data_IF_867167137067
#
_entry.id   IF_867167137067
#
_cell.length_a   1.000
_cell.length_b   1.000
_cell.length_c   1.000
_cell.angle_alpha   90.00
_cell.angle_beta   90.00
_cell.angle_gamma   90.00
#
_symmetry.space_group_name_H-M   'P 1'
#
loop_
_entity.id
_entity.type
_entity.pdbx_description
1 polymer ?
#
# COMPACT_ATOMS: atom_id res chain seq x y z
N UNK A 1 -12.06 -28.38 3.04
CA UNK A 1 -11.62 -28.35 4.64
C UNK A 1 -12.65 -28.05 5.28
N UNK A 2 -12.36 -29.16 6.44
CA UNK A 2 -12.99 -28.57 7.67
C UNK A 2 -12.84 -27.08 8.62
N UNK A 3 -14.05 -26.78 9.39
CA UNK A 3 -14.01 -26.05 10.42
C UNK A 3 -12.82 -26.08 11.53
N UNK A 4 -12.38 -27.47 11.31
CA UNK A 4 -11.33 -27.57 12.34
C UNK A 4 -10.24 -27.66 12.17
N UNK A 5 -10.41 -27.76 10.53
CA UNK A 5 -9.03 -27.22 9.77
C UNK A 5 -8.70 -25.59 10.02
N UNK A 6 -9.47 -24.88 9.75
CA UNK A 6 -9.10 -23.44 9.91
C UNK A 6 -8.31 -22.91 10.96
N UNK A 7 -7.17 -21.98 11.18
CA UNK A 7 -6.60 -21.10 11.27
C UNK A 7 -6.70 -21.00 12.62
N UNK A 8 -5.90 -20.40 13.82
CA UNK A 8 -6.37 -20.30 15.09
C UNK A 8 -7.32 -18.62 15.43
N UNK A 9 -6.64 -17.99 14.21
CA UNK A 9 -7.26 -16.37 14.26
C UNK A 9 -8.78 -16.58 13.85
N UNK A 10 -9.09 -17.27 12.79
CA UNK A 10 -10.62 -17.60 12.39
C UNK A 10 -11.32 -18.09 12.94
N UNK A 11 -10.57 -19.13 13.87
CA UNK A 11 -11.52 -19.92 15.15
C UNK A 11 -11.98 -18.74 16.28
N UNK A 12 -10.84 -18.05 16.37
CA UNK A 12 -11.01 -17.00 17.60
C UNK A 12 -12.20 -15.82 17.03
N UNK A 13 -12.04 -15.28 16.00
CA UNK A 13 -12.80 -14.68 15.46
C UNK A 13 -14.27 -15.14 14.87
N UNK A 14 -14.53 -16.42 14.96
CA UNK A 14 -16.03 -17.32 14.81
C UNK A 14 -16.42 -16.74 16.19
N UNK A 15 -15.36 -17.13 16.76
CA UNK A 15 -16.09 -17.54 18.95
C UNK A 15 -16.74 -16.23 19.12
N UNK A 16 -15.46 -14.89 18.51
CA UNK A 16 -16.07 -13.71 18.86
C UNK A 16 -16.84 -13.00 18.40
N UNK A 17 -17.49 -13.56 17.24
CA UNK A 17 -18.52 -13.27 16.48
C UNK A 17 -19.89 -14.02 16.91
N UNK A 18 -20.06 -14.75 17.76
CA UNK A 18 -20.88 -15.58 18.22
C UNK A 18 -21.61 -14.86 19.66
N UNK A 19 -20.12 -14.68 20.21
CA UNK A 19 -19.99 -14.22 21.50
C UNK A 19 -21.17 -12.63 21.03
N UNK A 20 -20.79 -11.99 20.30
CA UNK A 20 -21.22 -10.41 19.72
C UNK A 20 -22.90 -10.91 19.57
N UNK A 21 -23.29 -11.81 18.84
CA UNK A 21 -24.77 -12.36 18.26
C UNK A 21 -25.19 -12.39 19.44
N UNK A 22 -24.61 -13.64 20.71
CA UNK A 22 -25.47 -13.95 22.04
C UNK A 22 -25.80 -12.39 22.60
N UNK A 23 -24.48 -11.62 22.82
CA UNK A 23 -25.02 -10.26 23.38
C UNK A 23 -25.75 -9.23 23.27
N UNK A 24 -25.60 -9.47 21.63
CA UNK A 24 -27.00 -8.43 21.32
C UNK A 24 -28.01 -8.91 21.46
N UNK A 25 -28.16 -10.22 21.25
CA UNK A 25 -29.63 -10.85 21.39
C UNK A 25 -30.18 -10.51 22.96
N UNK A 26 -29.17 -10.57 24.02
CA UNK A 26 -29.50 -9.99 25.18
C UNK A 26 -30.12 -9.18 25.64
N UNK A 27 -29.38 -8.25 24.82
CA UNK A 27 -29.82 -6.69 25.01
C UNK A 27 -30.73 -6.35 24.09
N UNK A 28 -31.41 -6.96 22.98
CA UNK A 28 -32.26 -6.62 23.11
C UNK A 28 -33.99 -7.12 23.29
N UNK A 29 -33.54 -8.29 24.32
CA UNK A 29 -34.87 -9.12 24.79
C UNK A 29 -34.37 -7.61 26.22
N UNK A 30 -33.76 -7.51 26.93
CA UNK A 30 -33.50 -6.66 27.75
C UNK A 30 -34.04 -5.32 27.96
N UNK A 31 -34.00 -4.77 26.14
CA UNK A 31 -34.46 -3.68 26.20
C UNK A 31 -35.76 -3.37 25.64
N UNK A 32 -36.55 -4.74 25.09
CA UNK A 32 -37.87 -4.68 25.18
C UNK A 32 -38.53 -5.16 26.42
N UNK A 33 -38.42 -5.91 27.53
CA UNK A 33 -38.39 -5.75 29.01
C UNK A 33 -38.73 -4.23 29.21
N UNK A 34 -37.58 -3.90 29.33
CA UNK A 34 -37.61 -2.70 29.94
C UNK A 34 -38.50 -1.55 29.31
N UNK A 35 -38.50 -1.48 27.73
CA UNK A 35 -40.13 -0.75 27.13
C UNK A 35 -41.51 -1.63 27.61
N UNK A 36 -41.72 -2.66 27.72
CA UNK A 36 -43.03 -2.98 28.61
C UNK A 36 -43.46 -2.36 30.05
N UNK A 37 -42.29 -1.55 30.76
CA UNK A 37 -42.72 -1.15 31.69
C UNK A 37 -43.35 0.08 31.68
N UNK A 38 -44.79 0.17 32.21
CA UNK A 38 -45.50 1.53 31.52
C UNK A 38 -44.58 2.64 32.26
N UNK A 39 -44.44 2.45 33.36
CA UNK A 39 -43.68 4.12 33.84
C UNK A 39 -42.15 4.15 33.45
N UNK A 40 -41.72 3.35 32.62
CA UNK A 40 -40.50 4.14 31.79
C UNK A 40 -40.94 4.58 30.66
N UNK A 41 -42.03 4.22 30.04
CA UNK A 41 -42.63 4.73 28.72
C UNK A 41 -42.86 5.99 28.76
N UNK A 42 -43.20 6.39 29.90
CA UNK A 42 -43.54 8.27 30.15
C UNK A 42 -42.19 9.20 30.50
N UNK A 43 -41.33 8.54 30.51
CA UNK A 43 -40.29 9.56 30.44
C UNK A 43 -39.25 9.44 29.52
N UNK A 44 -40.11 9.06 28.36
CA UNK A 44 -39.04 9.84 26.58
C UNK A 44 -38.59 9.13 26.19
N UNK A 45 -37.44 8.13 26.51
CA UNK A 45 -36.42 7.77 26.15
C UNK A 45 -36.41 6.12 25.92
N UNK A 46 -37.48 5.82 26.67
CA UNK A 46 -38.09 4.24 26.24
C UNK A 46 -38.02 3.67 24.74
N UNK A 47 -38.53 4.33 23.34
CA UNK A 47 -38.42 4.56 22.13
C UNK A 47 -36.77 4.51 21.39
N UNK A 48 -36.20 4.94 21.91
CA UNK A 48 -35.02 5.07 21.26
C UNK A 48 -33.94 4.34 21.70
N UNK A 49 -34.27 3.76 23.11
CA UNK A 49 -33.73 2.68 23.38
C UNK A 49 -33.89 0.98 22.97
N UNK A 50 -35.14 1.08 22.82
CA UNK A 50 -35.46 -0.06 22.10
C UNK A 50 -35.57 0.30 20.70
N UNK A 51 -35.07 1.20 20.06
CA UNK A 51 -35.16 1.04 18.64
C UNK A 51 -33.64 1.11 18.38
N UNK A 52 -32.82 1.65 19.02
CA UNK A 52 -31.29 1.18 19.14
C UNK A 52 -31.02 -0.10 19.43
N UNK A 53 -31.43 -1.01 20.31
CA UNK A 53 -31.47 -2.11 21.07
C UNK A 53 -31.79 -3.16 19.66
N UNK A 54 -33.06 -3.03 18.70
CA UNK A 54 -33.22 -3.45 17.77
C UNK A 54 -32.36 -3.38 16.54
N UNK A 55 -32.10 -2.00 15.88
CA UNK A 55 -31.09 -1.91 15.22
C UNK A 55 -29.48 -2.35 15.20
N UNK A 56 -28.68 -2.13 16.51
CA UNK A 56 -27.44 -3.19 16.54
C UNK A 56 -27.77 -4.56 16.71
N UNK A 57 -29.26 -5.29 17.10
CA UNK A 57 -29.17 -6.44 16.48
C UNK A 57 -29.09 -7.09 15.40
N UNK A 58 -29.70 -6.10 14.69
CA UNK A 58 -29.48 -6.30 13.12
C UNK A 58 -28.68 -6.58 12.31
N UNK A 59 -27.62 -5.44 12.88
CA UNK A 59 -26.18 -5.33 12.76
C UNK A 59 -25.54 -6.84 12.58
N UNK A 60 -25.21 -6.51 13.85
CA UNK A 60 -24.78 -7.55 14.59
C UNK A 60 -25.14 -9.14 13.51
N UNK A 61 -26.52 -9.54 13.41
CA UNK A 61 -27.05 -10.47 12.59
C UNK A 61 -26.60 -10.74 11.46
N UNK A 62 -26.62 -9.06 10.60
CA UNK A 62 -25.95 -9.29 9.11
C UNK A 62 -24.56 -9.77 8.95
N UNK A 63 -23.60 -8.95 9.93
CA UNK A 63 -22.11 -9.15 10.24
C UNK A 63 -21.75 -10.53 10.72
N UNK A 64 -22.96 -11.06 11.33
CA UNK A 64 -22.54 -12.66 11.77
C UNK A 64 -22.60 -13.50 10.14
N UNK A 65 -23.72 -12.78 9.52
CA UNK A 65 -24.32 -13.50 8.33
C UNK A 65 -22.95 -13.51 7.19
N UNK A 66 -22.46 -11.91 7.27
CA UNK A 66 -21.62 -11.73 5.98
C UNK A 66 -20.15 -12.82 6.62
N UNK A 67 -19.73 -12.85 8.31
CA UNK A 67 -18.47 -13.14 8.55
C UNK A 67 -18.52 -14.75 8.31
N UNK A 68 -19.83 -15.90 8.19
CA UNK A 68 -20.28 -17.04 7.97
C UNK A 68 -20.38 -17.22 6.28
N UNK A 69 -20.33 -16.22 5.69
CA UNK A 69 -20.63 -16.17 4.33
C UNK A 69 -18.92 -16.12 3.65
N UNK A 70 -18.08 -15.54 4.28
CA UNK A 70 -16.82 -15.09 4.27
C UNK A 70 -15.70 -16.69 4.49
N UNK A 71 -16.03 -17.46 5.65
CA UNK A 71 -16.05 -18.45 6.40
C UNK A 71 -16.22 -20.00 5.23
N UNK A 72 -17.15 -19.60 4.78
CA UNK A 72 -18.02 -20.42 3.55
C UNK A 72 -17.40 -20.66 2.21
N UNK A 73 -17.09 -19.54 1.63
CA UNK A 73 -16.05 -19.12 0.58
C UNK A 73 -14.64 -19.54 0.55
N UNK A 74 -14.39 -19.47 1.85
CA UNK A 74 -13.42 -20.15 2.19
C UNK A 74 -12.89 -21.21 2.13
N UNK A 75 -13.80 -21.85 2.81
CA UNK A 75 -13.84 -23.77 2.88
C UNK A 75 -14.01 -24.37 1.98
N UNK A 76 -13.75 -23.79 0.45
CA UNK A 76 -14.09 -24.49 -0.57
C UNK A 76 -15.09 -25.34 -1.26
N UNK A 77 -15.90 -24.72 -0.51
CA UNK A 77 -17.11 -25.44 -0.89
C UNK A 77 -17.58 -24.96 -2.62
N UNK A 78 -18.21 -25.32 -3.65
CA UNK A 78 -18.85 -24.94 -4.82
C UNK A 78 -19.62 -24.38 -5.14
N UNK A 79 -19.35 -22.56 -3.89
CA UNK A 79 -20.65 -21.97 -4.44
C UNK A 79 -20.80 -21.07 -5.79
N UNK A 80 -21.84 -21.19 -6.16
CA UNK A 80 -21.93 -20.81 -7.38
C UNK A 80 -21.55 -19.19 -7.09
N UNK A 81 -20.95 -18.49 -8.08
CA UNK A 81 -20.40 -16.89 -8.02
C UNK A 81 -21.99 -16.19 -8.55
N UNK A 82 -22.90 -16.53 -8.68
CA UNK A 82 -24.21 -15.32 -8.15
C UNK A 82 -24.46 -15.09 -6.87
N UNK A 83 -24.18 -16.17 -6.34
CA UNK A 83 -24.43 -16.13 -4.91
C UNK A 83 -23.96 -15.28 -3.96
N UNK A 84 -22.21 -15.25 -4.79
CA UNK A 84 -21.35 -14.69 -3.95
C UNK A 84 -21.76 -13.14 -4.45
N UNK A 85 -21.43 -13.27 -5.86
CA UNK A 85 -22.06 -11.55 -6.31
C UNK A 85 -23.48 -10.70 -5.44
N UNK A 86 -24.67 -11.94 -5.25
CA UNK A 86 -25.74 -11.45 -4.72
C UNK A 86 -25.58 -10.76 -3.34
N UNK A 87 -24.91 -11.90 -2.51
CA UNK A 87 -23.83 -11.48 -1.09
C UNK A 87 -23.37 -10.52 -0.91
N UNK A 88 -22.38 -10.27 -1.79
CA UNK A 88 -22.01 -8.79 -1.77
C UNK A 88 -22.40 -7.56 -1.81
N UNK A 89 -23.49 -7.47 -3.13
CA UNK A 89 -24.27 -6.71 -3.56
C UNK A 89 -25.10 -6.20 -2.76
N UNK A 90 -26.04 -6.99 -1.48
CA UNK A 90 -26.84 -6.78 -0.87
C UNK A 90 -26.90 -6.69 0.69
N UNK A 91 -25.51 -7.29 1.14
CA UNK A 91 -25.52 -7.46 2.22
C UNK A 91 -24.60 -6.03 2.90
N UNK A 92 -23.47 -5.87 2.27
CA UNK A 92 -22.94 -4.52 2.28
C UNK A 92 -23.35 -3.39 2.49
N UNK A 93 -24.50 -2.75 1.50
CA UNK A 93 -25.32 -1.69 1.92
C UNK A 93 -26.20 -2.16 2.93
N UNK A 94 -26.52 -2.87 3.20
CA UNK A 94 -27.67 -3.16 4.35
C UNK A 94 -26.87 -3.02 5.59
N UNK A 95 -25.89 -3.34 5.94
CA UNK A 95 -24.82 -3.35 7.29
C UNK A 95 -24.72 -1.93 7.69
N UNK A 96 -24.64 -1.24 6.15
CA UNK A 96 -24.09 0.18 6.06
C UNK A 96 -25.05 0.67 7.01
N UNK A 97 -26.55 0.83 6.54
CA UNK A 97 -27.41 0.98 6.65
C UNK A 97 -27.43 1.07 8.50
N UNK A 98 -27.76 0.17 8.71
CA UNK A 98 -27.90 -0.66 10.21
C UNK A 98 -27.09 0.02 10.93
N UNK A 99 -25.54 0.26 10.64
CA UNK A 99 -24.39 1.31 11.71
C UNK A 99 -24.40 2.75 11.77
N UNK A 100 -24.98 2.95 10.72
CA UNK A 100 -25.85 4.27 10.75
C UNK A 100 -26.70 4.84 11.37
N UNK A 101 -27.88 3.83 11.43
CA UNK A 101 -28.86 4.01 12.06
C UNK A 101 -28.62 3.62 13.71
N UNK A 102 -28.12 3.02 13.97
CA UNK A 102 -27.30 2.67 15.48
C UNK A 102 -26.56 3.69 15.85
N UNK A 103 -25.35 4.24 15.44
CA UNK A 103 -24.92 5.35 15.75
C UNK A 103 -25.47 6.36 15.55
N UNK A 104 -26.48 6.46 14.88
CA UNK A 104 -27.59 8.26 14.76
C UNK A 104 -28.49 7.65 16.03
N UNK A 105 -28.90 6.72 16.46
CA UNK A 105 -30.01 6.60 17.66
C UNK A 105 -29.42 6.66 18.92
N UNK A 106 -27.89 5.91 19.20
CA UNK A 106 -26.95 6.26 20.39
C UNK A 106 -26.77 7.98 20.35
N UNK A 107 -26.64 8.24 19.58
CA UNK A 107 -26.29 10.05 19.38
C UNK A 107 -27.02 10.67 19.64
N UNK A 108 -28.62 10.16 19.48
CA UNK A 108 -29.80 10.99 20.09
C UNK A 108 -30.34 10.68 21.58
N UNK A 109 -30.05 9.67 22.01
CA UNK A 109 -29.97 9.17 23.57
C UNK A 109 -28.83 10.04 24.50
N UNK A 110 -28.31 10.15 23.06
CA UNK A 110 -26.88 10.98 23.94
C UNK A 110 -27.18 12.28 24.25
N UNK A 111 -27.91 13.10 23.30
CA UNK A 111 -28.23 14.14 23.50
C UNK A 111 -28.94 14.38 24.48
N UNK A 112 -30.15 13.58 24.76
CA UNK A 112 -31.76 13.35 25.49
C UNK A 112 -31.10 12.98 26.74
N UNK A 113 -30.16 12.09 27.21
CA UNK A 113 -29.76 12.39 28.29
C UNK A 113 -28.66 13.60 29.19
N UNK A 114 -27.99 14.14 28.18
CA UNK A 114 -27.04 15.68 28.27
C UNK A 114 -28.24 16.47 28.54
N UNK A 115 -29.28 16.81 27.85
CA UNK A 115 -30.51 17.60 28.10
C UNK A 115 -31.16 17.65 29.43
N UNK A 116 -30.82 16.50 29.93
CA UNK A 116 -32.10 15.53 31.02
C UNK A 116 -31.25 16.19 32.34
N UNK A 117 -29.89 16.00 32.20
CA UNK A 117 -28.70 16.23 33.17
C UNK A 117 -29.02 18.48 33.19
N UNK A 118 -28.54 18.69 32.10
CA UNK A 118 -28.16 19.87 32.22
C UNK A 118 -29.55 20.48 32.84
N UNK A 119 -30.64 20.20 32.90
CA UNK A 119 -32.39 21.30 33.18
C UNK A 119 -32.64 20.77 34.25
N UNK A 120 -32.15 19.57 35.40
CA UNK A 120 -32.84 19.69 36.24
C UNK A 120 -34.60 19.78 36.23
N UNK A 121 -35.10 18.84 35.43
CA UNK A 121 -36.79 18.29 35.95
C UNK A 121 -37.45 19.67 35.04
N UNK A 122 -37.90 19.48 33.81
CA UNK A 122 -39.31 19.45 32.92
C UNK A 122 -38.64 19.33 31.86
N UNK A 123 -39.55 17.96 31.83
CA UNK A 123 -39.54 17.62 30.32
C UNK A 123 -40.77 17.83 29.05
N UNK A 124 -40.72 18.29 28.44
CA UNK A 124 -41.31 18.70 27.42
C UNK A 124 -41.46 17.60 25.85
N UNK A 125 -42.64 16.90 26.64
CA UNK A 125 -43.12 15.67 25.40
C UNK A 125 -43.29 15.68 24.54
N UNK A 126 -44.12 16.86 24.21
CA UNK A 126 -44.61 17.21 23.13
C UNK A 126 -43.50 18.03 21.81
N UNK A 127 -42.47 18.63 22.31
CA UNK A 127 -41.39 19.22 21.83
C UNK A 127 -40.40 18.01 21.42
N UNK A 128 -39.80 16.71 22.35
CA UNK A 128 -39.18 16.03 22.22
C UNK A 128 -39.24 14.91 21.34
N UNK A 129 -41.15 14.57 20.92
CA UNK A 129 -42.01 13.90 20.07
C UNK A 129 -42.25 14.36 18.88
N UNK A 130 -41.82 15.52 18.56
CA UNK A 130 -42.32 16.37 17.09
C UNK A 130 -41.15 16.39 16.72
N UNK A 131 -39.50 17.00 16.98
CA UNK A 131 -38.56 16.71 16.54
C UNK A 131 -37.88 15.50 16.02
N UNK A 132 -38.56 14.06 17.12
CA UNK A 132 -38.06 12.79 16.95
C UNK A 132 -38.85 12.21 15.35
N UNK A 133 -40.37 12.72 15.16
CA UNK A 133 -40.91 12.79 14.37
C UNK A 133 -40.38 13.41 12.72
N UNK A 134 -39.67 14.38 12.69
CA UNK A 134 -39.30 15.27 11.53
C UNK A 134 -38.18 14.23 10.96
N UNK A 135 -37.16 14.11 12.32
CA UNK A 135 -35.66 13.71 12.03
C UNK A 135 -36.05 12.16 11.44
N UNK A 136 -37.06 11.20 11.74
CA UNK A 136 -37.35 10.15 11.53
C UNK A 136 -37.94 9.81 10.10
N UNK A 137 -38.32 10.93 9.63
CA UNK A 137 -39.25 10.91 8.35
C UNK A 137 -37.71 11.70 7.43
N UNK A 138 -36.65 12.47 7.84
CA UNK A 138 -35.52 13.08 6.91
C UNK A 138 -34.69 12.14 6.63
N UNK A 139 -34.46 11.34 7.87
CA UNK A 139 -32.94 10.51 7.97
C UNK A 139 -32.92 9.54 6.66
N UNK A 140 -34.36 8.85 6.29
CA UNK A 140 -34.08 7.70 5.32
C UNK A 140 -33.86 8.41 3.78
N UNK A 141 -33.62 9.57 3.89
CA UNK A 141 -33.56 10.50 2.57
C UNK A 141 -32.30 10.98 3.02
N UNK A 142 -31.62 11.10 3.95
CA UNK A 142 -30.20 11.39 4.03
C UNK A 142 -29.25 9.94 3.56
N UNK A 143 -29.84 8.96 4.16
CA UNK A 143 -28.83 7.85 4.29
C UNK A 143 -28.97 6.83 2.72
N UNK A 144 -30.41 7.19 2.47
CA UNK A 144 -30.66 6.78 0.71
C UNK A 144 -29.45 7.71 -0.55
N UNK A 145 -29.18 9.16 0.18
CA UNK A 145 -28.69 9.46 -0.27
C UNK A 145 -27.02 9.59 -0.14
N UNK A 146 -26.45 8.91 1.23
CA UNK A 146 -25.27 8.33 1.06
C UNK A 146 -24.96 6.81 0.34
N UNK A 147 -25.87 6.56 0.12
CA UNK A 147 -25.86 4.96 0.15
C UNK A 147 -25.54 4.93 -1.98
N UNK A 148 -26.30 6.12 -2.66
CA UNK A 148 -26.33 6.74 -4.03
C UNK A 148 -24.68 7.16 -4.26
N UNK A 149 -24.40 8.50 -3.24
CA UNK A 149 -23.46 9.24 -3.43
C UNK A 149 -22.15 8.03 -3.76
N UNK A 150 -21.68 7.22 -2.93
CA UNK A 150 -20.70 6.21 -2.84
C UNK A 150 -20.73 4.84 -4.06
N UNK A 151 -21.55 4.54 -4.94
CA UNK A 151 -21.28 3.60 -5.74
C UNK A 151 -21.12 4.57 -7.31
N UNK A 152 -21.42 5.47 -7.13
CA UNK A 152 -21.36 6.63 -8.42
C UNK A 152 -19.66 7.19 -8.48
N UNK A 153 -19.35 7.11 -7.26
CA UNK A 153 -17.89 7.56 -7.38
C UNK A 153 -16.56 6.39 -6.67
N UNK A 154 -17.28 5.31 -6.90
CA UNK A 154 -16.57 3.91 -7.02
C UNK A 154 -16.32 3.26 -8.40
N UNK A 155 -15.34 3.81 -9.03
CA UNK A 155 -15.11 2.70 -9.70
C UNK A 155 -14.42 1.37 -9.19
N UNK A 156 -15.46 0.23 -9.64
CA UNK A 156 -15.33 -1.12 -8.95
C UNK A 156 -14.61 -2.05 -10.50
N UNK A 157 -13.62 -1.95 -9.99
CA UNK A 157 -12.58 -2.91 -11.43
C UNK A 157 -13.18 -4.31 -11.38
N UNK A 158 -13.94 -4.71 -12.56
CA UNK A 158 -14.40 -5.72 -12.57
C UNK A 158 -13.33 -6.67 -12.63
N UNK A 159 -13.37 -8.08 -11.63
CA UNK A 159 -11.96 -8.78 -11.38
C UNK A 159 -12.79 -9.80 -12.85
N UNK A 160 -11.79 -9.37 -14.24
CA UNK A 160 -11.77 -10.96 -15.12
C UNK A 160 -11.12 -11.84 -14.95
N UNK A 161 -11.99 -12.75 -15.00
CA UNK A 161 -11.73 -14.60 -14.93
C UNK A 161 -10.79 -14.81 -15.42
N UNK A 162 -9.62 -15.17 -15.00
CA UNK A 162 -8.35 -16.23 -15.73
C UNK A 162 -8.57 -16.57 -17.07
N UNK A 163 -9.80 -17.53 -17.30
CA UNK A 163 -10.29 -18.06 -17.81
C UNK A 163 -10.11 -17.41 -19.40
N UNK A 164 -9.97 -16.24 -19.52
CA UNK A 164 -9.76 -15.64 -20.63
C UNK A 164 -8.46 -15.64 -21.40
N UNK A 165 -7.23 -16.21 -20.33
CA UNK A 165 -5.94 -16.34 -20.95
C UNK A 165 -5.46 -17.16 -21.55
N UNK A 166 -6.35 -18.20 -21.94
CA UNK A 166 -6.32 -19.58 -23.12
C UNK A 166 -6.29 -19.37 -24.14
N UNK A 167 -5.54 -18.17 -24.99
CA UNK A 167 -5.33 -17.70 -26.36
C UNK A 167 -4.02 -17.08 -26.36
N UNK A 168 -2.78 -16.90 -26.15
CA UNK A 168 -1.94 -16.01 -26.42
C UNK A 168 -0.48 -17.34 -26.95
N UNK A 169 -1.04 -17.86 -27.52
CA UNK A 169 0.23 -18.47 -28.48
C UNK A 169 0.70 -17.72 -29.35
N UNK A 170 1.70 -16.76 -29.48
CA UNK A 170 2.66 -16.43 -30.55
C UNK A 170 4.13 -16.38 -29.67
N UNK A 171 4.89 -17.10 -29.57
CA UNK A 171 6.57 -17.10 -29.38
C UNK A 171 7.48 -15.87 -29.83
N UNK A 172 8.14 -15.52 -28.60
CA UNK A 172 9.58 -14.51 -28.45
C UNK A 172 9.49 -13.71 -29.80
N UNK A 173 9.27 -12.59 -29.25
CA UNK A 173 9.92 -11.17 -29.94
C UNK A 173 10.78 -10.27 -28.85
N UNK A 174 10.61 -10.56 -27.59
CA UNK A 174 10.57 -10.02 -26.17
C UNK A 174 12.16 -10.22 -25.22
N UNK A 175 12.76 -11.43 -25.54
CA UNK A 175 14.06 -12.00 -24.92
C UNK A 175 15.15 -11.96 -26.32
N UNK A 176 16.18 -11.04 -25.88
CA UNK A 176 17.48 -11.16 -26.81
C UNK A 176 18.10 -12.34 -26.54
N UNK A 177 18.71 -12.38 -24.92
CA UNK A 177 19.62 -13.97 -24.55
C UNK A 177 18.79 -14.56 -23.61
N UNK A 178 18.91 -15.95 -23.18
CA UNK A 178 18.62 -16.61 -22.27
C UNK A 178 20.05 -17.21 -21.71
N UNK A 179 20.15 -17.41 -20.95
CA UNK A 179 21.13 -18.64 -20.02
C UNK A 179 20.52 -18.83 -18.89
N UNK A 180 20.39 -20.52 -18.64
CA UNK A 180 20.17 -21.12 -18.28
C UNK A 180 20.96 -22.02 -17.32
N UNK A 181 22.31 -21.83 -17.74
CA UNK A 181 23.57 -22.76 -16.98
C UNK A 181 24.29 -21.44 -16.10
N UNK A 182 23.57 -21.14 -15.27
CA UNK A 182 24.58 -20.51 -14.55
C UNK A 182 25.31 -21.00 -13.59
N UNK A 183 26.23 -20.73 -13.64
CA UNK A 183 27.58 -21.46 -12.54
C UNK A 183 26.89 -21.24 -10.86
N UNK A 184 26.70 -22.15 -10.52
CA UNK A 184 25.95 -21.93 -8.73
C UNK A 184 26.87 -23.40 -8.35
N UNK A 185 26.90 -22.96 -6.69
CA UNK A 185 27.54 -24.55 -5.99
C UNK A 185 26.60 -25.69 -6.18
N UNK A 186 27.54 -26.55 -5.82
CA UNK A 186 26.91 -28.02 -6.19
C UNK A 186 25.94 -28.52 -5.02
N UNK A 187 26.41 -27.96 -4.23
CA UNK A 187 25.04 -27.93 -3.06
C UNK A 187 23.60 -27.36 -2.96
N UNK A 188 23.71 -26.23 -4.19
CA UNK A 188 22.65 -25.40 -4.63
C UNK A 188 21.62 -25.95 -4.82
N UNK A 189 20.31 -26.20 -4.63
CA UNK A 189 19.21 -26.79 -5.48
C UNK A 189 18.39 -26.21 -6.06
N UNK A 190 18.42 -24.59 -6.22
CA UNK A 190 17.68 -23.81 -6.80
C UNK A 190 17.98 -23.53 -8.02
N UNK A 191 16.71 -23.37 -8.99
CA UNK A 191 16.97 -23.28 -10.53
C UNK A 191 17.17 -21.67 -10.77
N UNK A 192 17.96 -21.55 -11.59
CA UNK A 192 18.65 -20.40 -11.82
C UNK A 192 18.45 -19.83 -13.26
N UNK A 193 17.82 -18.68 -14.41
CA UNK A 193 18.40 -17.98 -15.52
C UNK A 193 18.40 -16.81 -15.53
N UNK A 194 19.22 -16.46 -16.33
CA UNK A 194 19.65 -15.17 -16.88
C UNK A 194 19.15 -14.65 -17.66
N UNK A 195 18.56 -13.59 -18.27
CA UNK A 195 17.84 -13.07 -19.12
C UNK A 195 18.37 -12.21 -19.65
N UNK A 196 18.32 -11.54 -21.01
CA UNK A 196 18.48 -10.05 -21.32
C UNK A 196 17.12 -9.56 -22.20
N UNK A 197 16.33 -8.98 -21.70
CA UNK A 197 15.23 -8.53 -22.46
C UNK A 197 15.33 -7.40 -23.61
N UNK A 198 14.24 -7.33 -24.24
CA UNK A 198 14.90 -6.63 -25.45
C UNK A 198 15.16 -4.87 -25.68
N UNK A 199 14.90 -4.58 -24.04
CA UNK A 199 15.15 -2.65 -23.64
C UNK A 199 16.35 -3.12 -22.99
N UNK A 200 16.96 -4.05 -23.32
CA UNK A 200 18.27 -4.26 -22.79
C UNK A 200 18.61 -4.48 -21.08
N UNK A 201 17.51 -4.72 -20.33
CA UNK A 201 17.65 -4.92 -19.26
C UNK A 201 17.88 -6.59 -18.80
N UNK A 202 18.82 -6.42 -18.15
CA UNK A 202 19.71 -7.70 -17.57
C UNK A 202 18.63 -7.97 -16.32
N UNK A 203 18.11 -9.42 -16.54
CA UNK A 203 17.36 -10.10 -15.41
C UNK A 203 18.05 -11.64 -15.10
N UNK A 204 17.76 -11.70 -13.36
CA UNK A 204 18.17 -12.71 -13.34
C UNK A 204 16.99 -13.48 -12.65
N UNK A 205 16.50 -14.82 -13.02
CA UNK A 205 15.52 -15.48 -12.07
C UNK A 205 15.94 -16.64 -11.05
N UNK A 206 14.91 -16.57 -9.94
CA UNK A 206 15.68 -17.66 -8.89
C UNK A 206 14.28 -18.50 -9.11
N UNK A 207 14.34 -19.74 -9.07
CA UNK A 207 13.15 -20.30 -8.80
C UNK A 207 13.11 -21.63 -7.49
N UNK A 208 12.49 -21.48 -6.71
CA UNK A 208 12.48 -22.48 -5.71
C UNK A 208 11.28 -22.98 -4.83
N UNK A 209 10.55 -24.20 -5.17
CA UNK A 209 9.49 -24.20 -4.65
C UNK A 209 8.97 -24.15 -3.34
N UNK A 210 9.95 -24.17 -2.44
CA UNK A 210 9.97 -24.80 -0.99
C UNK A 210 10.03 -23.02 -0.28
N UNK A 211 9.78 -21.66 -0.90
CA UNK A 211 9.87 -20.35 -0.26
C UNK A 211 8.76 -20.09 0.41
N UNK A 212 9.11 -19.35 1.56
CA UNK A 212 8.20 -18.71 2.29
C UNK A 212 7.82 -17.14 2.04
N UNK A 213 8.84 -16.72 0.87
CA UNK A 213 8.82 -15.17 0.65
C UNK A 213 9.04 -15.42 -0.64
N UNK A 214 8.82 -14.41 -1.91
CA UNK A 214 8.93 -14.39 -2.90
C UNK A 214 9.90 -13.32 -2.64
N UNK A 215 10.67 -12.54 -3.63
CA UNK A 215 11.27 -11.02 -3.27
C UNK A 215 11.48 -10.83 -5.08
N UNK A 216 12.05 -9.22 -4.92
CA UNK A 216 12.66 -8.89 -6.15
C UNK A 216 13.57 -7.59 -5.88
N UNK A 217 14.37 -7.68 -6.34
CA UNK A 217 15.55 -6.49 -6.33
C UNK A 217 15.84 -5.37 -7.49
N UNK A 218 15.60 -4.69 -8.13
CA UNK A 218 15.84 -3.92 -8.81
C UNK A 218 17.06 -2.74 -8.89
N UNK A 219 18.23 -3.05 -9.41
CA UNK A 219 19.51 -2.10 -9.14
C UNK A 219 19.37 -1.44 -10.48
N UNK A 220 19.63 0.50 -10.24
CA UNK A 220 19.91 1.24 -11.30
C UNK A 220 21.17 1.54 -11.27
N UNK A 221 22.41 1.41 -12.22
CA UNK A 221 23.77 1.60 -12.15
C UNK A 221 24.06 3.38 -12.22
N UNK A 222 23.24 3.93 -11.42
CA UNK A 222 23.56 5.45 -11.13
C UNK A 222 23.42 5.57 -9.27
N UNK A 223 24.24 6.59 -8.74
CA UNK A 223 24.23 6.80 -7.46
C UNK A 223 24.54 7.80 -7.16
N UNK A 224 24.85 8.25 -5.98
CA UNK A 224 25.28 10.15 -6.27
C UNK A 224 26.41 10.73 -6.42
N UNK A 225 27.10 9.91 -7.16
CA UNK A 225 28.34 10.51 -8.05
C UNK A 225 27.91 11.03 -9.00
N UNK A 226 26.57 10.79 -9.51
CA UNK A 226 25.98 11.82 -10.76
C UNK A 226 24.68 13.18 -10.28
N UNK A 227 25.37 13.01 -8.85
CA UNK A 227 24.20 14.59 -8.61
C UNK A 227 24.94 15.79 -8.69
N UNK A 228 24.48 16.52 -9.33
CA UNK A 228 24.70 18.25 -9.42
C UNK A 228 25.29 18.54 -8.11
N UNK A 229 26.30 19.54 -8.47
CA UNK A 229 26.87 19.95 -7.50
C UNK A 229 26.22 21.21 -6.89
N UNK A 230 25.40 21.82 -7.54
CA UNK A 230 24.10 22.86 -7.29
C UNK A 230 22.88 22.20 -6.12
N UNK A 231 22.53 20.60 -6.54
CA UNK A 231 21.94 19.87 -6.06
C UNK A 231 22.14 18.81 -4.94
N UNK A 232 23.04 18.46 -3.76
CA UNK A 232 23.53 17.39 -3.83
C UNK A 232 22.51 16.99 -3.02
N UNK A 233 22.45 15.22 -3.36
CA UNK A 233 21.48 14.50 -2.47
C UNK A 233 20.21 14.08 -3.44
N UNK A 234 20.51 14.56 -4.79
CA UNK A 234 19.45 14.33 -5.62
C UNK A 234 18.98 12.52 -6.28
N UNK A 235 20.00 12.26 -6.34
CA UNK A 235 20.05 10.48 -6.65
C UNK A 235 19.28 10.04 -5.44
N UNK A 236 19.65 10.49 -3.97
CA UNK A 236 18.83 9.97 -2.88
C UNK A 236 17.52 10.28 -2.55
N UNK A 237 17.54 11.45 -2.77
CA UNK A 237 15.84 12.27 -2.45
C UNK A 237 15.11 11.42 -3.86
N UNK A 238 15.24 11.42 -5.22
CA UNK A 238 14.48 10.84 -6.62
C UNK A 238 14.20 8.93 -5.28
N UNK A 239 15.53 8.42 -4.92
CA UNK A 239 14.86 7.35 -4.47
C UNK A 239 13.56 7.08 -3.40
N UNK A 240 13.50 8.05 -2.57
CA UNK A 240 12.43 8.35 -2.22
C UNK A 240 11.05 8.61 -2.63
N UNK A 241 11.19 9.46 -3.53
CA UNK A 241 10.03 9.82 -4.79
C UNK A 241 9.60 8.79 -5.29
N UNK A 242 10.35 7.76 -5.20
CA UNK A 242 9.70 6.96 -6.59
C UNK A 242 8.81 5.64 -5.35
N UNK A 243 8.89 5.64 -4.45
CA UNK A 243 7.42 5.18 -3.52
C UNK A 243 6.26 6.00 -3.22
N UNK A 244 6.23 7.39 -3.58
CA UNK A 244 5.37 8.29 -3.75
C UNK A 244 4.22 8.31 -4.80
N UNK A 245 4.12 6.89 -5.29
CA UNK A 245 3.00 6.82 -6.43
C UNK A 245 3.39 6.94 -7.68
N UNK A 246 2.61 6.59 -8.91
CA UNK A 246 2.67 6.43 -10.19
C UNK A 246 1.35 6.59 -10.92
N UNK A 247 1.29 6.85 -11.94
CA UNK A 247 0.51 6.98 -13.00
C UNK A 247 -0.66 5.98 -12.95
N UNK A 248 -0.47 4.82 -12.84
CA UNK A 248 -1.03 3.53 -12.90
C UNK A 248 -1.27 3.18 -11.21
N UNK A 249 -0.67 3.60 -10.04
CA UNK A 249 -0.79 3.60 -8.83
C UNK A 249 -0.77 4.70 -8.26
N UNK A 250 -1.90 6.12 -8.41
CA UNK A 250 -1.50 6.93 -7.85
C UNK A 250 -1.59 7.45 -6.61
N UNK A 251 -1.90 6.33 -5.34
CA UNK A 251 -1.97 6.30 -4.04
C UNK A 251 -0.13 6.56 -3.66
N UNK A 252 -0.23 7.73 -3.16
CA UNK A 252 1.77 7.68 -2.26
C UNK A 252 1.57 6.28 -0.98
N UNK A 253 0.73 5.64 -1.10
CA UNK A 253 1.01 4.61 0.40
C UNK A 253 0.66 3.01 -0.35
N UNK A 254 0.23 3.10 -1.60
CA UNK A 254 -0.50 2.11 -2.17
C UNK A 254 0.29 0.64 -2.40
N UNK A 255 2.00 1.43 -2.71
CA UNK A 255 3.08 -0.07 -2.63
C UNK A 255 3.39 -0.69 -1.38
N UNK A 256 3.10 0.59 0.00
CA UNK A 256 3.86 0.20 1.31
C UNK A 256 2.78 -0.61 1.48
N UNK A 257 1.19 -0.06 1.57
CA UNK A 257 0.17 -0.88 1.89
C UNK A 257 -0.02 -2.58 1.17
N UNK A 258 0.57 -2.56 0.09
CA UNK A 258 0.55 -4.10 -0.61
C UNK A 258 1.48 -4.91 -0.21
N UNK A 259 2.50 -4.37 0.21
CA UNK A 259 3.98 -5.55 0.70
C UNK A 259 3.43 -5.31 1.88
N UNK A 260 3.57 -4.21 2.77
CA UNK A 260 3.80 -4.40 4.28
C UNK A 260 2.02 -5.18 4.66
N UNK A 261 1.16 -4.61 4.35
CA UNK A 261 0.04 -5.00 4.49
C UNK A 261 -0.30 -6.72 4.27
N UNK A 262 0.90 -7.64 3.65
CA UNK A 262 0.60 -8.84 3.12
C UNK A 262 1.73 -9.64 4.18
N UNK A 263 2.71 -9.17 5.07
CA UNK A 263 3.45 -9.52 5.67
C UNK A 263 5.00 -9.64 4.73
N UNK A 264 4.73 -8.63 4.13
CA UNK A 264 6.22 -7.88 3.06
C UNK A 264 6.91 -7.04 3.63
N UNK A 265 8.24 -7.04 3.20
CA UNK A 265 9.19 -5.89 3.32
C UNK A 265 9.73 -5.54 2.29
N UNK A 266 9.77 -3.70 2.70
CA UNK A 266 10.91 -2.82 1.14
C UNK A 266 11.36 -1.77 1.82
N UNK A 267 12.71 -1.95 1.20
CA UNK A 267 13.66 -0.89 1.33
C UNK A 267 14.03 -0.27 -0.21
N UNK A 268 15.04 0.38 0.06
CA UNK A 268 15.78 1.14 -1.12
C UNK A 268 17.52 1.63 -0.07
N UNK A 269 18.24 1.43 -1.00
CA UNK A 269 19.01 2.56 -0.99
C UNK A 269 19.92 3.24 -1.93
N UNK A 270 20.94 4.28 -1.84
CA UNK A 270 21.47 5.25 -2.23
C UNK A 270 22.82 5.12 -2.17
N UNK A 271 23.57 4.86 -3.16
CA UNK A 271 25.11 4.36 -3.12
C UNK A 271 25.85 5.70 -3.92
N UNK A 272 27.32 5.55 -4.22
CA UNK A 272 27.84 6.35 -5.14
C UNK A 272 27.53 6.37 -6.49
N UNK A 273 27.57 4.74 -7.20
CA UNK A 273 27.03 4.22 -8.34
C UNK A 273 26.14 3.72 -8.78
N UNK A 274 25.10 3.10 -7.16
CA UNK A 274 24.18 2.36 -7.38
C UNK A 274 22.83 2.87 -6.76
N UNK A 275 21.51 2.43 -7.21
CA UNK A 275 20.45 2.83 -6.61
C UNK A 275 19.79 1.94 -6.34
N UNK A 276 19.73 1.24 -5.51
CA UNK A 276 19.04 -0.36 -5.41
C UNK A 276 17.56 -0.21 -4.84
N UNK A 277 16.41 -0.36 -5.19
CA UNK A 277 15.30 -1.25 -4.37
C UNK A 277 14.85 -2.39 -4.50
N UNK A 278 14.10 -3.26 -3.13
CA UNK A 278 13.76 -4.08 -2.95
C UNK A 278 12.56 -4.18 -2.54
N UNK A 279 12.23 -6.10 -2.27
CA UNK A 279 11.02 -6.01 -1.62
C UNK A 279 11.35 -7.40 -1.25
N UNK A 280 10.58 -7.86 -0.40
CA UNK A 280 10.17 -9.53 -0.17
C UNK A 280 8.34 -9.14 0.22
N UNK A 281 7.20 -10.29 -0.37
CA UNK A 281 6.25 -10.73 -0.27
C UNK A 281 5.74 -11.78 0.39
N UNK A 282 4.52 -12.58 0.40
CA UNK A 282 4.13 -14.04 0.07
C UNK A 282 4.30 -14.12 -1.59
N UNK A 283 4.50 -15.55 -1.91
CA UNK A 283 4.57 -16.06 -3.46
C UNK A 283 3.67 -15.56 -3.91
N UNK A 284 2.55 -15.67 -3.66
CA UNK A 284 0.85 -15.69 -4.20
C UNK A 284 1.03 -13.78 -4.79
N UNK A 285 1.26 -13.19 -4.06
CA UNK A 285 1.30 -12.09 -4.86
C UNK A 285 2.86 -11.71 -5.15
N UNK A 286 3.60 -11.89 -6.04
CA UNK A 286 4.39 -12.01 -6.95
C UNK A 286 4.01 -10.82 -7.52
N UNK A 287 3.14 -11.27 -8.77
CA UNK A 287 2.76 -10.77 -9.88
C UNK A 287 2.21 -9.63 -9.36
N UNK A 288 1.46 -8.96 -8.56
CA UNK A 288 0.64 -8.26 -8.08
C UNK A 288 2.08 -6.89 -7.81
N UNK A 289 2.61 -7.64 -6.47
CA UNK A 289 3.48 -6.52 -6.33
C UNK A 289 4.78 -6.19 -7.39
N UNK A 290 5.22 -6.96 -8.30
CA UNK A 290 5.84 -6.84 -9.28
C UNK A 290 5.35 -5.63 -10.45
N UNK A 291 4.19 -5.48 -10.63
CA UNK A 291 3.36 -5.06 -11.38
C UNK A 291 3.57 -3.42 -11.18
N UNK A 292 3.22 -3.45 -9.52
CA UNK A 292 3.04 -1.64 -8.50
C UNK A 292 4.62 -1.41 -8.93
N UNK A 293 5.43 -2.43 -8.04
CA UNK A 293 7.00 -2.14 -8.02
C UNK A 293 7.46 -1.49 -9.51
N UNK A 294 7.23 -2.05 -10.74
CA UNK A 294 7.51 -1.28 -12.53
C UNK A 294 7.03 -0.36 -12.16
N UNK A 295 5.97 0.37 -11.91
CA UNK A 295 5.69 1.62 -12.14
C UNK A 295 6.40 3.07 -11.73
N UNK A 296 7.41 2.21 -10.62
CA UNK A 296 8.47 3.38 -10.08
C UNK A 296 9.62 3.37 -11.85
N UNK A 297 9.96 2.49 -12.51
CA UNK A 297 10.11 3.08 -13.68
C UNK A 297 10.01 2.95 -14.81
N UNK A 298 8.94 2.96 -14.62
CA UNK A 298 7.75 3.66 -16.16
C UNK A 298 7.34 5.11 -16.27
N UNK A 299 6.72 5.35 -14.84
CA UNK A 299 6.12 6.68 -14.68
C UNK A 299 5.72 7.17 -13.54
N UNK A 300 6.72 7.20 -12.85
CA UNK A 300 6.30 8.24 -11.50
C UNK A 300 5.42 9.39 -11.33
N UNK A 301 5.00 9.58 -10.20
CA UNK A 301 4.23 10.87 -10.33
C UNK A 301 5.22 12.25 -9.79
N UNK A 302 6.09 11.85 -9.15
CA UNK A 302 6.99 13.45 -8.13
C UNK A 302 5.60 14.08 -8.18
N UNK A 303 4.65 14.15 -7.28
CA UNK A 303 3.48 15.03 -6.58
C UNK A 303 4.29 16.08 -5.99
N UNK A 304 3.69 17.59 -5.94
CA UNK A 304 4.57 18.59 -4.98
C UNK A 304 4.22 18.33 -3.82
N UNK A 305 2.51 17.73 -3.37
CA UNK A 305 2.62 17.87 -1.87
C UNK A 305 3.22 16.72 -1.24
N UNK A 306 3.76 15.60 -2.21
CA UNK A 306 4.72 14.56 -1.88
C UNK A 306 6.32 15.03 -1.56
N UNK A 307 6.37 15.74 -2.20
CA UNK A 307 7.93 16.36 -2.41
C UNK A 307 8.49 17.21 -1.30
N UNK A 308 7.82 18.09 -0.76
CA UNK A 308 7.87 18.76 1.05
C UNK A 308 7.53 17.82 1.75
N UNK A 309 7.25 16.54 1.58
CA UNK A 309 7.35 16.18 2.96
C UNK A 309 8.44 14.91 3.00
N UNK A 310 8.57 14.25 2.06
CA UNK A 310 9.45 13.52 1.87
C UNK A 310 11.24 13.81 1.61
N UNK A 311 11.19 15.36 1.70
CA UNK A 311 12.03 16.46 1.86
C UNK A 311 12.77 16.32 3.16
N UNK A 312 11.13 16.39 4.42
CA UNK A 312 11.34 16.48 5.58
C UNK A 312 11.82 15.18 6.51
N UNK A 313 11.74 13.99 5.65
CA UNK A 313 12.08 12.37 5.98
C UNK A 313 13.64 12.42 5.30
N UNK A 314 14.15 13.04 4.28
CA UNK A 314 15.23 13.05 3.86
C UNK A 314 15.94 14.13 5.08
N UNK A 315 16.10 14.99 5.56
CA UNK A 315 17.00 16.10 6.25
C UNK A 315 16.39 15.05 7.61
N UNK A 316 15.54 14.41 8.10
CA UNK A 316 15.33 14.00 9.11
C UNK A 316 16.27 12.35 9.30
N UNK A 317 16.55 12.24 8.61
CA UNK A 317 17.66 11.06 7.96
C UNK A 317 19.06 11.43 8.50
N UNK A 318 19.38 12.62 7.29
CA UNK A 318 20.64 13.16 7.77
C UNK A 318 21.09 13.85 9.23
N UNK A 319 20.02 14.32 9.90
CA UNK A 319 19.95 14.72 11.55
C UNK A 319 20.53 13.31 12.09
N UNK A 320 19.62 12.32 12.02
CA UNK A 320 19.82 11.00 12.73
C UNK A 320 21.56 10.19 12.35
N UNK A 321 21.95 10.64 10.99
CA UNK A 321 22.97 9.98 10.67
C UNK A 321 24.48 11.31 11.43
N UNK A 322 24.35 12.57 11.92
CA UNK A 322 24.93 13.54 12.34
C UNK A 322 25.54 12.46 13.49
N UNK A 323 25.23 11.83 14.53
CA UNK A 323 25.89 11.58 15.53
C UNK A 323 26.22 10.13 14.90
N UNK A 324 26.38 9.40 14.04
CA UNK A 324 26.48 8.47 13.44
C UNK A 324 28.27 8.75 13.38
N UNK A 325 29.02 8.04 14.14
CA UNK A 325 30.70 7.91 13.29
C UNK A 325 30.91 7.48 12.20
N UNK A 326 30.39 5.99 11.96
CA UNK A 326 30.58 5.46 10.79
C UNK A 326 29.79 6.69 9.02
N UNK A 327 28.75 7.60 9.49
CA UNK A 327 28.52 8.62 8.44
C UNK A 327 29.43 9.49 8.59
N UNK A 328 29.72 9.95 9.50
CA UNK A 328 31.23 11.28 9.63
C UNK A 328 32.29 10.70 9.30
N UNK A 329 33.03 9.75 9.40
CA UNK A 329 34.10 9.43 9.25
C UNK A 329 33.99 9.27 7.27
N UNK A 330 32.82 8.60 6.94
CA UNK A 330 32.83 8.43 5.45
C UNK A 330 32.60 10.39 4.59
N UNK A 331 31.70 11.08 5.31
CA UNK A 331 31.68 12.49 4.99
C UNK A 331 33.02 13.29 4.90
N UNK A 332 33.86 12.67 6.33
CA UNK A 332 35.10 13.38 6.50
C UNK A 332 36.55 12.92 5.09
N UNK A 333 36.44 11.57 5.25
CA UNK A 333 36.97 10.82 4.08
C UNK A 333 36.73 11.99 2.26
N UNK A 334 35.56 11.72 2.11
CA UNK A 334 35.29 12.30 1.29
C UNK A 334 35.86 13.84 1.22
N UNK A 335 35.64 14.60 2.40
CA UNK A 335 35.60 15.81 2.27
C UNK A 335 37.72 16.44 2.02
N UNK A 336 37.90 15.02 2.39
CA UNK A 336 39.86 15.07 1.86
C UNK A 336 40.51 14.49 0.40
N UNK A 337 39.05 14.14 -0.31
CA UNK A 337 39.08 13.59 -1.79
C UNK A 337 39.55 15.58 -2.17
N UNK A 338 39.98 15.10 -3.60
CA UNK A 338 40.12 16.35 -5.02
C UNK A 338 38.42 16.80 -4.82
N UNK A 339 38.26 18.14 -4.80
CA UNK A 339 37.39 18.88 -4.25
C UNK A 339 36.13 18.76 -6.10
N UNK A 340 37.19 18.59 -6.79
CA UNK A 340 36.89 18.64 -8.56
C UNK A 340 36.23 17.21 -8.59
N UNK A 341 36.63 15.77 -8.10
CA UNK A 341 36.32 14.83 -7.86
C UNK A 341 34.41 14.83 -6.91
N UNK A 342 33.82 13.87 -8.10
CA UNK A 342 32.52 13.45 -7.58
C UNK A 342 32.21 12.91 -6.74
N UNK A 343 33.42 12.13 -6.24
CA UNK A 343 33.37 11.39 -4.71
C UNK A 343 33.10 12.65 -3.52
N UNK A 344 33.71 13.81 -3.60
CA UNK A 344 33.72 14.57 -2.78
C UNK A 344 32.09 15.19 -2.17
N UNK A 345 31.52 14.69 -3.35
CA UNK A 345 30.01 15.05 -3.17
C UNK A 345 29.47 14.88 -2.18
N UNK A 346 28.58 15.30 -1.19
CA UNK A 346 27.26 15.01 -0.18
C UNK A 346 25.99 14.63 -0.53
N UNK A 347 26.17 13.02 -0.63
CA UNK A 347 25.73 12.65 -1.16
C UNK A 347 23.91 12.00 -0.77
N UNK A 348 23.94 12.61 0.98
CA UNK A 348 22.76 12.53 2.28
C UNK A 348 21.74 13.40 1.24
N UNK A 349 22.46 14.42 0.81
CA UNK A 349 20.99 15.76 0.83
C UNK A 349 20.69 16.06 2.24
N UNK A 350 20.13 17.11 2.60
CA UNK A 350 19.27 18.03 3.62
C UNK A 350 18.39 18.92 3.01
N UNK A 351 17.79 19.79 4.10
CA UNK A 351 16.67 20.80 4.09
C UNK A 351 17.83 21.78 2.77
N UNK A 352 19.15 22.17 3.50
CA UNK A 352 19.62 22.97 3.01
C UNK A 352 20.06 22.87 1.46
N UNK A 353 20.97 21.75 1.06
CA UNK A 353 20.58 21.60 -0.36
C UNK A 353 19.74 21.45 -0.69
N UNK A 354 18.23 20.57 -0.47
CA UNK A 354 17.34 20.08 -1.46
C UNK A 354 16.20 21.45 -1.70
N UNK A 355 16.51 22.03 -0.06
CA UNK A 355 15.12 23.32 -0.01
C UNK A 355 15.54 24.77 0.00
N UNK A 356 16.78 24.96 0.79
CA UNK A 356 17.00 26.17 1.21
C UNK A 356 17.58 27.15 0.45
N UNK A 357 18.63 26.50 0.03
CA UNK A 357 19.31 26.60 -1.22
C UNK A 357 19.16 26.68 -2.82
N UNK A 358 18.59 25.93 -3.33
CA UNK A 358 17.32 25.56 -4.42
C UNK A 358 16.33 26.63 -4.26
N UNK A 359 16.00 27.35 -3.31
CA UNK A 359 14.89 28.18 -3.29
C UNK A 359 15.63 29.73 -3.49
N UNK A 360 16.55 29.88 -2.94
CA UNK A 360 17.23 31.25 -3.14
C UNK A 360 17.86 31.05 -4.54
N UNK A 361 18.44 30.19 -5.13
CA UNK A 361 18.46 29.97 -6.87
C UNK A 361 17.61 30.61 -7.64
N UNK A 362 16.16 29.83 -7.18
CA UNK A 362 14.96 29.83 -8.25
C UNK A 362 14.78 28.72 -9.07
N UNK A 363 15.54 27.61 -8.45
CA UNK A 363 15.66 26.32 -8.89
C UNK A 363 14.47 25.02 -8.19
N UNK A 364 13.72 25.27 -9.39
CA UNK A 364 13.00 23.68 -8.78
C UNK A 364 13.13 22.68 -8.95
N UNK A 365 13.04 22.01 -7.58
CA UNK A 365 13.49 20.64 -7.42
C UNK A 365 12.95 19.83 -7.66
N UNK A 366 11.40 19.73 -7.82
CA UNK A 366 10.70 18.74 -8.46
C UNK A 366 10.90 18.28 -9.93
N UNK A 367 11.61 19.70 -10.71
CA UNK A 367 11.73 19.76 -12.35
C UNK A 367 12.97 19.16 -12.47
N UNK A 368 14.00 19.45 -11.00
CA UNK A 368 15.54 18.63 -10.45
C UNK A 368 15.14 17.13 -10.92
N UNK A 369 14.47 16.48 -10.17
CA UNK A 369 14.25 15.01 -9.77
C UNK A 369 13.10 14.50 -11.27
N UNK A 370 12.80 15.72 -11.72
CA UNK A 370 12.18 14.98 -13.14
C UNK A 370 13.72 14.50 -14.21
N UNK A 371 14.44 15.63 -14.15
CA UNK A 371 15.21 16.31 -15.33
C UNK A 371 16.45 14.97 -14.97
N UNK A 372 16.53 14.29 -13.37
CA UNK A 372 17.48 13.37 -13.65
C UNK A 372 16.84 11.88 -13.54
N UNK A 373 15.73 11.74 -13.30
CA UNK A 373 14.98 10.63 -13.55
C UNK A 373 15.19 10.27 -15.07
N UNK A 374 14.68 11.45 -15.38
CA UNK A 374 14.36 11.47 -17.18
C UNK A 374 16.04 11.53 -17.91
N UNK A 375 17.04 11.63 -17.64
CA UNK A 375 18.60 11.58 -17.66
C UNK A 375 19.21 10.01 -17.76
N UNK A 376 18.61 9.96 -15.93
CA UNK A 376 20.16 8.82 -15.51
C UNK A 376 18.97 7.29 -15.84
N UNK A 377 17.70 7.10 -15.47
CA UNK A 377 16.89 5.77 -15.35
C UNK A 377 16.27 5.47 -17.07
N UNK A 378 17.31 4.45 -17.33
CA UNK A 378 17.06 3.75 -18.53
C UNK A 378 17.44 2.19 -18.27
N UNK A 379 16.34 1.55 -19.09
CA UNK A 379 16.30 0.05 -18.56
C UNK A 379 17.68 -0.55 -18.86
N UNK A 380 18.61 0.18 -20.13
CA UNK A 380 20.19 -0.61 -19.94
C UNK A 380 21.30 -0.77 -19.37
N UNK A 381 20.65 0.30 -18.01
CA UNK A 381 21.32 0.75 -16.77
C UNK A 381 20.75 -0.16 -15.66
N UNK A 382 20.05 -0.97 -16.29
CA UNK A 382 18.74 -1.64 -14.59
C UNK A 382 19.31 -3.02 -14.84
N UNK A 383 19.34 -3.45 -13.97
CA UNK A 383 19.41 -5.16 -13.28
C UNK A 383 18.51 -5.36 -12.70
N UNK A 384 17.95 -6.43 -12.75
CA UNK A 384 16.73 -7.23 -11.54
C UNK A 384 16.91 -8.72 -11.70
N UNK A 385 16.47 -8.75 -10.42
CA UNK A 385 16.72 -10.44 -9.68
C UNK A 385 15.25 -10.53 -9.24
N UNK A 386 14.65 -11.48 -9.73
CA UNK A 386 13.39 -12.22 -9.04
C UNK A 386 13.72 -13.35 -8.44
N UNK A 387 13.16 -13.46 -7.49
CA UNK A 387 13.02 -14.84 -6.37
C UNK A 387 11.36 -15.28 -6.16
N UNK A 388 10.95 -16.19 -6.77
CA UNK A 388 9.37 -17.08 -6.52
C UNK A 388 9.77 -18.73 -6.61
N UNK A 389 8.33 -18.76 -6.48
CA UNK A 389 8.13 -20.54 -6.52
C UNK A 389 7.42 -20.76 -7.23
N UNK A 390 6.99 -20.15 -8.25
CA UNK A 390 6.73 -20.56 -9.74
C UNK A 390 8.48 -20.85 -10.62
N UNK A 391 8.06 -21.63 -11.34
CA UNK A 391 8.88 -22.30 -12.73
C UNK A 391 9.61 -21.11 -13.30
N UNK A 392 10.52 -21.21 -13.57
CA UNK A 392 11.50 -20.45 -14.16
C UNK A 392 10.34 -19.47 -15.59
N UNK A 393 9.95 -20.76 -16.39
CA UNK A 393 9.35 -19.78 -17.47
C UNK A 393 7.81 -19.06 -16.88
N UNK A 394 7.82 -19.39 -15.81
CA UNK A 394 6.41 -19.25 -15.21
C UNK A 394 7.16 -17.37 -14.51
N UNK A 395 8.21 -17.07 -13.91
CA UNK A 395 8.59 -16.27 -13.92
C UNK A 395 8.98 -15.79 -14.88
N UNK A 396 9.65 -16.19 -15.91
CA UNK A 396 9.86 -15.44 -16.81
C UNK A 396 8.91 -14.47 -17.44
N UNK A 397 7.67 -15.53 -17.79
CA UNK A 397 6.22 -14.60 -18.23
C UNK A 397 5.54 -13.37 -17.48
N UNK A 398 5.82 -13.93 -16.16
CA UNK A 398 5.56 -12.66 -14.99
C UNK A 398 6.58 -11.28 -15.45
N UNK A 399 8.03 -11.18 -15.40
CA UNK A 399 8.75 -10.17 -15.64
C UNK A 399 8.43 -9.85 -17.46
N UNK A 400 8.38 -10.48 -17.89
CA UNK A 400 8.18 -10.14 -19.16
C UNK A 400 7.08 -9.15 -19.51
N UNK A 401 5.31 -9.55 -18.91
CA UNK A 401 4.30 -8.54 -18.91
C UNK A 401 4.99 -7.35 -18.02
N UNK A 402 5.51 -7.01 -17.01
CA UNK A 402 6.01 -6.24 -15.98
C UNK A 402 7.00 -5.78 -16.90
N UNK A 403 8.13 -5.76 -16.89
CA UNK A 403 9.13 -5.09 -16.89
C UNK A 403 9.67 -4.45 -18.87
N UNK A 404 9.22 -4.92 -19.84
CA UNK A 404 9.23 -4.85 -20.85
C UNK A 404 8.99 -3.10 -21.52
N UNK A 405 8.17 -2.44 -20.54
CA UNK A 405 7.44 -1.38 -20.96
C UNK A 405 8.30 -0.37 -20.17
N UNK A 406 9.40 -0.85 -19.37
CA UNK A 406 10.37 0.27 -18.74
C UNK A 406 11.12 0.65 -19.83
N UNK A 407 11.28 1.99 -20.45
CA UNK A 407 12.08 3.17 -21.72
C UNK A 407 13.48 2.49 -21.56
N UNK A 408 13.77 2.26 -22.82
CA UNK A 408 15.59 2.35 -22.33
C UNK A 408 16.01 3.82 -24.07
N UNK A 409 16.62 4.05 -22.91
CA UNK A 409 17.66 5.42 -23.91
C UNK A 409 19.19 5.26 -24.17
N UNK A 410 19.32 4.12 -24.35
CA UNK A 410 20.74 3.73 -24.78
C UNK A 410 21.43 4.54 -24.22
N UNK A 411 21.33 4.83 -22.87
CA UNK A 411 22.62 5.22 -21.87
C UNK A 411 24.12 4.85 -22.29
N UNK A 412 25.27 5.55 -22.21
CA UNK A 412 26.33 4.85 -22.43
C UNK A 412 26.39 4.51 -20.45
N UNK A 413 27.63 3.22 -20.31
CA UNK A 413 27.87 3.23 -19.37
C UNK A 413 28.39 4.32 -18.26
N UNK A 414 27.80 4.51 -17.10
CA UNK A 414 28.42 5.34 -15.95
C UNK A 414 29.97 5.68 -15.96
N UNK A 415 30.77 6.24 -16.45
CA UNK A 415 32.36 6.41 -16.29
C UNK A 415 32.72 7.39 -15.06
N UNK A 416 33.15 7.29 -13.96
CA UNK A 416 33.60 8.02 -13.21
C UNK A 416 35.40 8.35 -13.44
N UNK A 417 35.79 9.47 -12.81
CA UNK A 417 36.91 9.94 -13.19
C UNK A 417 37.86 8.81 -12.27
N UNK A 418 39.26 8.71 -12.09
CA UNK A 418 40.72 7.66 -11.41
C UNK A 418 40.65 8.38 -9.94
N UNK A 419 41.41 7.37 -9.55
CA UNK A 419 41.28 7.57 -8.01
C UNK A 419 41.16 9.38 -7.40
N UNK A 420 40.14 9.26 -6.66
CA UNK A 420 39.68 10.87 -6.00
C UNK A 420 40.43 11.56 -5.05
N UNK A 421 41.96 10.83 -4.96
CA UNK A 421 42.85 11.16 -4.18
C UNK A 421 44.39 11.70 -4.84
N UNK A 422 44.18 11.50 -6.10
CA UNK A 422 45.21 12.44 -7.15
C UNK A 422 46.34 11.86 -6.74
N UNK A 423 47.62 12.38 -7.03
CA UNK A 423 49.15 12.06 -7.04
C UNK A 423 49.22 13.42 -5.37
N UNK A 424 48.91 14.39 -5.09
CA UNK A 424 49.33 15.37 -3.84
C UNK A 424 48.58 14.83 -2.87
N UNK A 425 47.38 14.25 -2.68
CA UNK A 425 47.22 13.93 -1.05
C UNK A 425 47.27 12.38 -1.24
N UNK A 426 48.12 11.47 -1.64
CA UNK A 426 48.64 10.07 -0.95
C UNK A 426 49.60 10.26 -0.57
N UNK A 427 49.74 11.53 0.57
CA UNK A 427 51.09 11.78 1.61
C UNK A 427 51.02 11.05 2.53
#
# INVERSE_FOLDING_TARGET
>A
MTFTDQTILMKTNAALTMIMFVGGSINSILSLITFQNKELRQTGCGIYLLASSVTSFFTISMFTVKFWFVVLTQMNLSIRLSIVRGGCVSIEPLLKLCLYLDAWLNACVAIERAILVFRRVNFNKQKSQRIARWIILILPFCVMGSMIHEPIHRELHEFIPIESVKQMSSVDSTIVHVVDNIKKSDSDSWNYRGLELSNEMLVVLISHPDIDKAAAALDVSVGNLADSRDVPGTAHFLEHMLFMGSSKYPGENEYSKLIEGNGGYKNAFTSGDHTNYYFDINPSLLPEALDVFTQFFISPLFSASSTDRELEAVNSEYEKNLSNDTRRICQLEKSTSDPQHPYAGFGCGNSESLRTTPKQRAIDIRQVLLDFYTAEYSSNRMSLTVLGNQSLDELQSIVMKSFNDVPNKKLERVKYPADPYGESTRK
#
